data_IF_456268540608
#
_entry.id   IF_456268540608
#
_cell.length_a   1.000
_cell.length_b   1.000
_cell.length_c   1.000
_cell.angle_alpha   90.00
_cell.angle_beta   90.00
_cell.angle_gamma   90.00
#
_symmetry.space_group_name_H-M   'P 1'
#
loop_
_entity.id
_entity.type
_entity.pdbx_description
1 polymer ?
#
# COMPACT_ATOMS: atom_id res chain seq x y z
N UNK A 1 -15.69 20.42 14.44
CA UNK A 1 -15.24 19.97 13.24
C UNK A 1 -13.72 19.76 13.32
N UNK A 2 -13.68 17.55 13.05
CA UNK A 2 -12.52 17.87 13.66
C UNK A 2 -11.37 17.73 12.58
N UNK A 3 -10.01 18.69 13.24
CA UNK A 3 -8.88 19.24 12.65
C UNK A 3 -8.30 17.93 11.34
N UNK A 4 -8.25 18.04 10.20
CA UNK A 4 -7.89 17.51 9.14
C UNK A 4 -6.02 16.19 9.47
N UNK A 5 -5.41 16.82 10.56
CA UNK A 5 -4.51 16.29 10.96
C UNK A 5 -5.33 14.56 11.73
N UNK A 6 -6.42 14.84 12.18
CA UNK A 6 -6.87 13.40 12.49
C UNK A 6 -7.80 12.77 11.44
N UNK A 7 -7.50 12.66 10.33
CA UNK A 7 -8.34 12.09 9.89
C UNK A 7 -7.56 10.73 8.90
N UNK A 8 -5.87 11.26 8.74
CA UNK A 8 -5.24 10.39 8.01
C UNK A 8 -4.36 9.67 9.32
N UNK A 9 -4.52 9.28 10.59
CA UNK A 9 -4.25 8.49 11.77
C UNK A 9 -5.31 6.89 11.76
N UNK A 10 -6.45 6.77 11.04
CA UNK A 10 -6.67 5.75 10.56
C UNK A 10 -5.59 5.08 9.44
N UNK A 11 -5.44 5.34 8.76
CA UNK A 11 -4.61 4.92 7.59
C UNK A 11 -2.89 4.89 8.28
N UNK A 12 -2.25 5.81 9.46
CA UNK A 12 -1.38 5.38 9.87
C UNK A 12 -1.61 4.14 10.73
N UNK A 13 -2.27 3.93 11.52
CA UNK A 13 -3.07 2.78 12.17
C UNK A 13 -2.88 1.91 11.63
N UNK A 14 -3.48 1.29 10.56
CA UNK A 14 -3.76 0.53 9.65
C UNK A 14 -1.89 0.14 8.90
N UNK A 15 -1.23 0.68 8.60
CA UNK A 15 0.28 0.46 8.10
C UNK A 15 1.41 0.30 8.78
N UNK A 16 1.22 1.19 9.67
CA UNK A 16 2.40 1.08 11.18
C UNK A 16 2.21 -0.84 11.26
N UNK A 17 3.98 -0.70 11.47
CA UNK A 17 4.09 -2.34 11.35
C UNK A 17 3.30 -3.32 10.67
N UNK A 18 2.85 -2.64 9.34
CA UNK A 18 2.43 -3.73 8.18
C UNK A 18 3.93 -4.09 7.63
N UNK A 19 3.85 -5.33 7.87
CA UNK A 19 5.12 -6.02 6.69
C UNK A 19 4.31 -7.42 6.49
N UNK A 20 5.23 -7.93 5.23
CA UNK A 20 4.75 -9.43 4.81
C UNK A 20 5.99 -10.01 4.99
N UNK A 21 5.97 -11.30 5.66
CA UNK A 21 6.64 -11.99 6.14
C UNK A 21 6.37 -13.58 5.12
N UNK A 22 7.06 -14.84 5.10
CA UNK A 22 6.87 -15.58 4.81
C UNK A 22 5.76 -16.58 5.33
N UNK A 23 6.08 -16.36 6.44
CA UNK A 23 4.79 -16.58 7.50
C UNK A 23 3.31 -16.28 7.42
N UNK A 24 2.99 -15.10 7.32
CA UNK A 24 2.05 -14.26 6.91
C UNK A 24 1.27 -14.67 5.34
N UNK A 25 1.96 -15.57 5.01
CA UNK A 25 1.46 -15.86 3.52
C UNK A 25 1.19 -17.31 3.99
N UNK A 26 1.37 -17.59 5.29
CA UNK A 26 0.76 -19.45 5.58
C UNK A 26 -0.47 -18.91 5.81
N UNK A 27 -1.19 -20.00 5.98
CA UNK A 27 -3.10 -20.33 6.69
C UNK A 27 -3.20 -20.28 7.95
N UNK A 28 -2.09 -19.72 8.72
CA UNK A 28 -2.22 -19.19 9.78
C UNK A 28 -2.78 -18.02 10.19
N UNK A 29 -2.62 -17.85 11.80
CA UNK A 29 -3.32 -16.50 12.59
C UNK A 29 -2.80 -15.41 11.88
N UNK A 30 -1.73 -15.08 11.28
CA UNK A 30 -1.59 -13.73 10.43
C UNK A 30 -1.72 -13.40 9.80
N UNK A 31 -2.04 -14.62 8.54
CA UNK A 31 -2.62 -14.69 7.35
C UNK A 31 -3.78 -13.37 6.88
N UNK A 32 -4.92 -13.56 7.86
CA UNK A 32 -5.86 -12.43 7.84
C UNK A 32 -5.21 -11.53 8.20
N UNK A 33 -4.28 -11.11 9.14
CA UNK A 33 -4.31 -9.54 10.46
C UNK A 33 -3.48 -8.68 8.23
N UNK A 34 -3.11 -9.19 7.78
CA UNK A 34 -1.88 -8.72 6.48
C UNK A 34 -3.49 -8.33 5.39
N UNK A 35 -4.08 -9.04 5.12
CA UNK A 35 -5.17 -8.83 4.55
C UNK A 35 -6.49 -8.08 4.79
N UNK A 36 -6.47 -8.30 6.14
CA UNK A 36 -7.78 -7.00 6.94
C UNK A 36 -7.25 -5.90 7.02
N UNK A 37 -5.89 -5.65 7.05
CA UNK A 37 -4.97 -4.66 7.29
C UNK A 37 -5.41 -3.97 5.61
N UNK A 38 -5.06 -4.25 5.10
CA UNK A 38 -5.49 -3.66 3.36
C UNK A 38 -6.86 -3.87 3.30
N UNK A 39 -7.48 -4.42 3.27
CA UNK A 39 -9.12 -4.26 3.10
C UNK A 39 -9.23 -3.06 3.87
N UNK A 40 -9.01 -2.79 5.55
CA UNK A 40 -8.80 -1.89 6.20
C UNK A 40 -9.03 -0.17 5.83
N UNK A 41 -8.20 -0.06 4.49
CA UNK A 41 -7.52 1.20 3.68
C UNK A 41 -8.46 1.35 3.11
N UNK A 42 -9.52 0.43 1.99
CA UNK A 42 -10.50 0.88 1.46
C UNK A 42 -11.84 1.59 2.70
N UNK A 43 -11.67 1.48 3.47
CA UNK A 43 -13.03 1.72 4.93
C UNK A 43 -12.13 3.19 4.64
N UNK A 44 -11.36 3.13 5.16
CA UNK A 44 -10.46 4.68 6.06
C UNK A 44 -10.54 5.90 4.16
N UNK A 45 -10.20 4.82 2.81
CA UNK A 45 -10.39 5.44 1.59
C UNK A 45 -11.98 6.37 1.68
N UNK A 46 -13.07 5.70 1.74
CA UNK A 46 -14.36 5.80 1.61
C UNK A 46 -14.47 6.91 2.62
N UNK A 47 -13.97 6.81 4.28
CA UNK A 47 -14.36 7.64 5.17
C UNK A 47 -14.10 9.46 4.45
N UNK A 48 -12.92 8.76 4.48
CA UNK A 48 -11.84 9.75 3.52
C UNK A 48 -12.53 10.89 2.59
N UNK A 49 -12.98 10.30 1.32
CA UNK A 49 -13.68 10.96 0.34
C UNK A 49 -14.97 11.37 1.10
N UNK A 50 -15.20 10.83 1.60
CA UNK A 50 -16.91 11.18 2.36
C UNK A 50 -16.44 12.77 3.14
N UNK A 51 -15.66 12.45 3.85
CA UNK A 51 -15.32 13.42 4.90
C UNK A 51 -14.75 14.87 4.31
N UNK A 52 -14.08 14.87 2.88
CA UNK A 52 -13.82 16.16 2.40
C UNK A 52 -14.87 16.22 1.06
N UNK A 53 -15.70 15.69 0.70
CA UNK A 53 -16.52 16.08 -0.22
C UNK A 53 -15.94 16.56 -1.82
N UNK A 54 -14.93 15.92 -1.75
CA UNK A 54 -14.27 16.01 -3.23
C UNK A 54 -13.08 17.17 -2.88
N UNK A 55 -12.81 17.98 -2.12
CA UNK A 55 -11.73 19.33 -1.57
C UNK A 55 -10.29 18.44 -2.46
N UNK A 56 -10.40 17.88 -1.71
CA UNK A 56 -8.57 16.68 -2.02
C UNK A 56 -9.27 15.83 -3.17
N UNK A 57 -9.80 15.76 -4.01
CA UNK A 57 -10.40 14.05 -4.72
C UNK A 57 -8.91 13.71 -5.25
N UNK A 58 -7.40 14.51 -5.50
CA UNK A 58 -6.35 13.77 -6.17
C UNK A 58 -6.11 13.20 -4.68
N UNK A 59 -6.47 13.34 -3.59
CA UNK A 59 -5.34 12.71 -2.19
C UNK A 59 -6.05 11.34 -2.42
N UNK A 60 -7.50 11.29 -2.50
CA UNK A 60 -8.41 10.21 -2.39
C UNK A 60 -8.19 9.19 -3.50
N UNK A 61 -7.92 9.60 -5.01
CA UNK A 61 -7.41 8.96 -6.03
C UNK A 61 -6.17 8.38 -5.85
N UNK A 62 -4.75 9.14 -5.20
CA UNK A 62 -4.28 8.47 -4.86
C UNK A 62 -3.67 7.33 -4.12
N UNK A 63 -4.53 7.41 -2.55
CA UNK A 63 -4.59 6.47 -1.88
C UNK A 63 -5.62 5.06 -2.44
N UNK A 64 -6.06 5.27 -3.50
CA UNK A 64 -7.25 4.36 -4.16
C UNK A 64 -5.89 3.39 -5.04
N UNK A 65 -5.10 4.39 -5.20
CA UNK A 65 -4.04 3.68 -6.68
C UNK A 65 -2.49 2.57 -5.41
N UNK A 66 -2.31 3.45 -4.61
CA UNK A 66 -1.53 2.67 -3.38
C UNK A 66 -2.90 1.25 -2.96
N UNK A 67 -3.34 1.95 -2.71
CA UNK A 67 -4.73 0.39 -1.97
C UNK A 67 -4.67 -0.93 -3.07
N UNK A 68 -4.97 -0.04 -4.15
CA UNK A 68 -4.54 -1.22 -5.75
C UNK A 68 -3.58 -1.83 -6.09
N UNK A 69 -2.30 -1.02 -5.16
CA UNK A 69 -0.49 -1.66 -5.80
C UNK A 69 -0.37 -2.66 -4.33
N UNK A 70 -1.04 -2.22 -3.09
CA UNK A 70 -0.44 -3.12 -1.78
C UNK A 70 -1.14 -4.12 -2.29
N UNK A 71 -2.79 -4.22 -2.34
CA UNK A 71 -3.23 -5.62 -2.85
C UNK A 71 -2.93 -6.77 -4.01
N UNK A 72 -2.63 -6.03 -4.53
CA UNK A 72 -1.51 -6.38 -6.32
C UNK A 72 -0.24 -7.26 -5.40
N UNK A 73 0.46 -6.77 -4.58
CA UNK A 73 1.51 -6.98 -4.18
C UNK A 73 1.69 -8.54 -3.17
N UNK A 74 0.51 -8.39 -2.40
CA UNK A 74 -0.59 -9.31 -1.99
C UNK A 74 -0.78 -10.57 -2.28
N UNK A 75 -1.57 -10.53 -3.01
CA UNK A 75 -2.10 -11.31 -4.18
C UNK A 75 -0.66 -12.19 -5.08
N UNK A 76 0.28 -11.21 -5.21
CA UNK A 76 1.67 -11.75 -6.39
C UNK A 76 2.90 -12.54 -5.08
N UNK A 77 2.51 -12.63 -3.90
CA UNK A 77 3.27 -12.86 -2.80
C UNK A 77 2.08 -14.19 -2.51
N UNK A 78 1.14 -14.29 -2.44
CA UNK A 78 0.35 -15.55 -1.85
C UNK A 78 0.41 -16.40 -2.97
N UNK A 79 0.04 -15.87 -4.59
CA UNK A 79 0.10 -16.78 -5.56
C UNK A 79 1.95 -17.73 -5.48
N UNK A 80 2.78 -16.52 -5.64
CA UNK A 80 3.73 -17.11 -5.29
C UNK A 80 4.28 -18.82 -4.74
N UNK A 81 3.24 -18.10 -3.56
CA UNK A 81 3.73 -19.29 -1.85
C UNK A 81 2.73 -20.77 -2.31
N UNK A 82 1.82 -20.15 -3.14
CA UNK A 82 0.53 -21.50 -3.76
C UNK A 82 1.25 -22.11 -4.59
N UNK A 83 2.31 -21.72 -5.28
CA UNK A 83 3.21 -22.23 -6.80
C UNK A 83 4.29 -23.06 -5.99
N UNK A 84 4.88 -22.86 -4.55
CA UNK A 84 5.89 -23.44 -4.21
C UNK A 84 7.17 -23.27 -4.60
N UNK A 85 7.28 -21.53 -5.40
CA UNK A 85 8.33 -21.30 -5.82
C UNK A 85 9.40 -20.69 -4.80
N UNK A 86 10.67 -20.62 -4.67
CA UNK A 86 11.66 -20.80 -3.96
C UNK A 86 11.40 -19.06 -3.11
N UNK A 87 11.62 -19.25 -1.78
CA UNK A 87 11.99 -18.39 -1.00
C UNK A 87 12.59 -16.91 -2.11
N UNK A 88 14.12 -17.76 -2.81
CA UNK A 88 14.93 -17.15 -3.30
C UNK A 88 15.13 -18.13 -4.54
N UNK A 89 14.43 -17.35 -5.56
CA UNK A 89 14.91 -17.67 -7.24
C UNK A 89 16.75 -16.86 -7.23
N UNK A 90 17.42 -17.74 -8.05
CA UNK A 90 18.75 -16.91 -8.62
C UNK A 90 18.03 -15.58 -8.18
N UNK A 91 19.07 -14.37 -8.40
CA UNK A 91 19.15 -13.27 -8.08
C UNK A 91 19.27 -12.24 -9.01
N UNK A 92 18.56 -12.91 -10.30
CA UNK A 92 17.75 -11.99 -11.10
C UNK A 92 16.46 -12.01 -12.02
N UNK A 93 15.63 -12.84 -10.68
CA UNK A 93 14.17 -12.47 -10.76
C UNK A 93 13.40 -11.88 -10.09
N UNK A 94 13.29 -10.78 -10.99
CA UNK A 94 12.33 -9.88 -10.44
C UNK A 94 10.73 -10.25 -9.94
N UNK A 95 10.65 -11.69 -9.95
CA UNK A 95 9.40 -12.34 -9.40
C UNK A 95 10.03 -13.32 -8.04
N UNK A 96 10.64 -13.30 -7.96
CA UNK A 96 11.13 -13.95 -6.79
C UNK A 96 9.84 -13.60 -5.03
N UNK A 97 9.42 -14.73 -4.51
CA UNK A 97 8.70 -14.32 -3.47
C UNK A 97 9.53 -13.69 -2.75
N UNK A 98 10.62 -13.06 -2.13
CA UNK A 98 11.38 -12.87 -1.61
C UNK A 98 11.39 -11.02 -1.77
N UNK A 99 11.34 -10.74 -3.24
CA UNK A 99 11.58 -9.68 -3.60
C UNK A 99 10.27 -8.89 -3.87
N UNK A 100 8.89 -9.84 -4.11
CA UNK A 100 7.55 -8.93 -3.99
C UNK A 100 7.14 -8.94 -2.68
N UNK A 101 7.51 -9.79 -1.75
CA UNK A 101 7.65 -9.03 -0.35
C UNK A 101 8.49 -8.03 0.04
N UNK A 102 9.73 -7.63 -0.25
CA UNK A 102 10.32 -6.53 0.01
C UNK A 102 9.65 -5.24 -0.77
N UNK A 103 9.15 -5.75 -1.87
CA UNK A 103 8.29 -4.50 -2.37
C UNK A 103 7.13 -4.24 -1.75
N UNK A 104 6.18 -4.94 -1.27
CA UNK A 104 5.30 -4.96 -0.38
C UNK A 104 5.65 -3.99 0.72
N UNK A 105 6.84 -4.22 1.63
CA UNK A 105 7.43 -3.63 2.81
C UNK A 105 8.02 -2.19 2.56
N UNK A 106 8.35 -2.22 1.57
CA UNK A 106 8.91 -0.90 1.04
C UNK A 106 7.58 -0.19 0.61
N UNK A 107 6.95 0.01 -0.36
CA UNK A 107 5.59 0.01 -0.49
C UNK A 107 4.60 0.83 0.80
N UNK A 108 4.29 -0.57 1.76
CA UNK A 108 3.90 0.20 3.01
C UNK A 108 4.53 1.03 3.88
N UNK A 109 5.37 1.13 4.20
CA UNK A 109 6.68 2.00 4.45
C UNK A 109 6.54 3.33 3.50
N UNK A 110 7.15 3.61 2.64
CA UNK A 110 6.89 4.72 1.64
C UNK A 110 5.37 5.34 1.47
N UNK A 111 4.15 4.65 1.34
CA UNK A 111 3.15 5.00 2.18
C UNK A 111 3.24 5.86 2.85
N UNK A 112 3.17 5.21 4.18
CA UNK A 112 3.35 6.37 5.50
C UNK A 112 4.13 7.43 5.51
N UNK A 113 5.37 7.49 4.91
CA UNK A 113 6.41 8.62 4.87
C UNK A 113 5.58 9.67 3.71
N UNK A 114 4.65 9.46 2.71
CA UNK A 114 3.86 9.88 1.60
C UNK A 114 2.78 10.30 2.45
N UNK A 115 2.30 10.01 3.26
CA UNK A 115 1.11 10.39 4.28
C UNK A 115 1.90 11.67 5.21
N UNK A 116 2.69 11.24 5.78
CA UNK A 116 3.36 12.69 7.02
C UNK A 116 4.00 13.26 6.10
N UNK A 117 4.50 13.59 4.85
CA UNK A 117 5.15 14.31 3.68
C UNK A 117 3.62 15.21 3.16
N UNK A 118 2.72 14.46 3.00
CA UNK A 118 1.49 15.04 2.64
C UNK A 118 0.74 16.37 3.77
N UNK A 119 0.83 15.95 4.84
CA UNK A 119 0.25 16.64 6.62
C UNK A 119 1.05 17.78 6.06
N UNK A 120 2.93 17.55 6.20
CA UNK A 120 3.72 18.52 6.43
C UNK A 120 3.83 19.53 5.01
N UNK A 121 2.98 19.51 3.92
CA UNK A 121 2.69 20.05 3.22
C UNK A 121 2.09 21.69 3.24
N UNK A 122 1.64 21.90 2.03
CA UNK A 122 0.88 23.29 2.06
C UNK A 122 -0.28 22.06 1.28
N UNK A 123 -0.65 20.90 0.90
CA UNK A 123 -1.72 20.18 1.13
C UNK A 123 -2.64 20.78 -0.70
N UNK A 124 -1.98 20.66 -1.74
CA UNK A 124 -2.25 21.02 -3.13
C UNK A 124 -2.03 20.17 -4.23
N UNK A 125 -2.88 19.94 -5.29
CA UNK A 125 -2.94 18.49 -6.39
C UNK A 125 -1.16 18.71 -6.55
N UNK A 126 -0.13 19.98 -6.79
CA UNK A 126 1.26 19.54 -6.99
C UNK A 126 2.13 18.55 -5.60
N UNK A 127 1.48 18.57 -4.85
CA UNK A 127 2.32 17.89 -3.60
C UNK A 127 2.24 16.45 -4.00
N UNK A 128 0.84 16.13 -4.48
CA UNK A 128 0.79 14.22 -4.52
C UNK A 128 0.95 13.39 -5.95
N UNK A 129 0.83 14.66 -7.19
CA UNK A 129 0.95 14.69 -8.89
C UNK A 129 1.60 13.67 -9.08
N UNK A 130 3.18 14.05 -8.32
CA UNK A 130 4.91 12.82 -8.33
C UNK A 130 4.21 11.47 -7.85
N UNK A 131 3.85 11.38 -7.10
CA UNK A 131 3.36 9.93 -6.46
C UNK A 131 2.24 9.24 -7.22
N UNK A 132 1.32 9.73 -7.77
CA UNK A 132 0.45 9.55 -8.72
C UNK A 132 1.28 9.05 -9.63
N UNK A 133 1.92 9.60 -10.42
CA UNK A 133 2.33 9.46 -11.58
C UNK A 133 3.57 8.41 -10.74
N UNK A 134 4.67 8.24 -9.89
CA UNK A 134 5.11 6.96 -9.75
C UNK A 134 4.14 5.59 -9.24
N UNK A 135 3.45 5.88 -8.83
CA UNK A 135 2.09 4.31 -8.65
C UNK A 135 1.48 4.13 -10.14
N UNK A 136 1.66 4.92 -11.13
CA UNK A 136 0.74 4.50 -12.19
C UNK A 136 1.67 3.86 -12.94
N UNK A 137 2.88 4.25 -12.91
CA UNK A 137 4.25 3.30 -13.69
C UNK A 137 4.62 1.85 -12.46
N UNK A 138 3.71 1.62 -11.55
CA UNK A 138 3.83 0.10 -10.92
C UNK A 138 3.22 -1.17 -11.76
N UNK A 139 2.25 -1.15 -12.72
CA UNK A 139 2.36 -1.94 -13.79
C UNK A 139 2.96 -2.40 -14.44
N UNK A 140 3.68 -1.65 -14.92
CA UNK A 140 4.98 -1.54 -16.46
C UNK A 140 6.37 -2.33 -15.47
N UNK A 141 6.20 -1.86 -14.32
CA UNK A 141 7.30 -2.39 -13.48
C UNK A 141 7.12 -3.91 -12.87
N UNK A 142 5.66 -4.30 -13.46
CA UNK A 142 5.40 -5.78 -13.25
C UNK A 142 6.37 -6.60 -14.22
N UNK A 143 6.60 -5.76 -15.50
CA UNK A 143 6.54 -6.71 -16.64
C UNK A 143 8.23 -6.83 -17.42
N UNK A 144 9.06 -5.94 -16.55
CA UNK A 144 10.75 -5.62 -16.46
C UNK A 144 10.93 -7.07 -15.64
#
# INVERSE_FOLDING_TARGET
MQRPAGRLDGFRAVLTGLSLTDHSLDHGLDHGLVLARISSLQAEINGLTLALGGSEAWLTEWMAIEHAKGSVLYAAAKISKTRNETLDNPPSGTRSRSAIMDRFNNWASTFLTRLDDYEASSRQPSTVAPWIADADAFPEDRQR
#
